data_IF_322863658440
#
_entry.id   IF_322863658440
#
_cell.length_a   1.000
_cell.length_b   1.000
_cell.length_c   1.000
_cell.angle_alpha   90.00
_cell.angle_beta   90.00
_cell.angle_gamma   90.00
#
_symmetry.space_group_name_H-M   'P 1'
#
loop_
_entity.id
_entity.type
_entity.pdbx_description
1 polymer ?
#
# COMPACT_ATOMS: atom_id res chain seq x y z
N UNK A 1 -0.33 -19.32 23.65
CA UNK A 1 -0.18 -20.92 24.65
C UNK A 1 1.74 -20.53 24.08
N UNK A 2 2.23 -21.53 25.43
CA UNK A 2 3.95 -21.69 25.08
C UNK A 2 4.01 -22.96 23.38
N UNK A 3 5.26 -21.96 22.90
CA UNK A 3 5.32 -22.94 21.40
C UNK A 3 3.98 -22.07 20.29
N UNK A 4 2.93 -20.95 20.87
CA UNK A 4 2.26 -21.02 19.66
C UNK A 4 2.84 -19.92 18.67
N UNK A 5 1.86 -20.22 17.41
CA UNK A 5 2.82 -19.53 16.45
C UNK A 5 1.83 -18.31 15.90
N UNK A 6 1.85 -16.88 16.05
CA UNK A 6 1.40 -15.84 15.27
C UNK A 6 1.93 -15.83 13.48
N UNK A 7 1.28 -15.93 12.80
CA UNK A 7 1.11 -16.11 11.62
C UNK A 7 0.43 -14.44 10.58
N UNK A 8 1.12 -13.25 10.16
CA UNK A 8 0.52 -12.08 9.75
C UNK A 8 1.49 -12.23 8.27
N UNK A 9 0.33 -11.22 7.65
CA UNK A 9 0.37 -10.19 6.39
C UNK A 9 0.18 -9.02 6.12
N UNK A 10 0.70 -7.94 6.29
CA UNK A 10 0.36 -6.66 6.25
C UNK A 10 1.18 -5.96 4.76
N UNK A 11 0.86 -4.77 4.90
CA UNK A 11 1.29 -3.62 3.68
C UNK A 11 2.42 -2.89 4.68
N UNK A 12 3.04 -2.33 3.66
CA UNK A 12 4.27 -1.42 4.16
C UNK A 12 4.77 -0.33 3.27
N UNK A 13 4.92 0.58 3.78
CA UNK A 13 5.68 2.21 3.09
C UNK A 13 6.25 1.61 1.69
N UNK A 14 5.92 1.77 0.19
CA UNK A 14 6.35 0.66 -1.12
C UNK A 14 5.25 0.77 -1.78
N UNK A 15 4.31 0.14 -1.05
CA UNK A 15 2.75 -0.19 -1.42
C UNK A 15 1.72 1.22 -2.26
N UNK A 16 1.35 1.12 -3.33
CA UNK A 16 1.13 2.03 -4.38
C UNK A 16 1.93 3.55 -4.40
N UNK A 17 2.94 3.32 -4.37
CA UNK A 17 4.05 3.99 -5.08
C UNK A 17 3.99 4.51 -6.22
N UNK A 18 3.09 4.29 -7.02
CA UNK A 18 3.05 4.83 -8.35
C UNK A 18 1.85 5.63 -8.40
N UNK A 19 0.88 5.46 -7.91
CA UNK A 19 -1.01 5.88 -7.22
C UNK A 19 0.12 7.34 -6.35
N UNK A 20 0.54 7.16 -5.35
CA UNK A 20 1.31 7.94 -4.45
C UNK A 20 1.88 9.26 -5.13
N UNK A 21 2.94 9.11 -6.00
CA UNK A 21 3.55 9.73 -6.66
C UNK A 21 2.44 10.25 -7.77
N UNK A 22 1.88 9.70 -8.51
CA UNK A 22 1.06 10.61 -9.19
C UNK A 22 0.21 11.46 -8.37
N UNK A 23 -0.44 11.06 -7.75
CA UNK A 23 -1.29 12.34 -6.69
C UNK A 23 -0.39 13.28 -6.36
N UNK A 24 0.45 13.36 -5.60
CA UNK A 24 1.61 14.14 -5.84
C UNK A 24 1.87 15.47 -6.56
N UNK A 25 1.89 15.14 -7.89
CA UNK A 25 2.01 15.92 -9.18
C UNK A 25 0.21 17.30 -9.30
N UNK A 26 -0.60 16.42 -8.98
CA UNK A 26 -1.75 16.39 -9.16
C UNK A 26 -2.02 17.25 -8.29
N UNK A 27 -2.08 17.40 -6.85
CA UNK A 27 -2.29 18.18 -5.49
C UNK A 27 -1.48 17.49 -4.61
N UNK A 28 -1.34 18.77 -3.28
CA UNK A 28 -0.71 18.16 -2.24
C UNK A 28 -1.73 17.23 -1.33
N UNK A 29 -2.72 16.77 -1.36
CA UNK A 29 -3.11 15.71 -0.48
C UNK A 29 -3.09 14.60 -0.34
N UNK A 30 -3.34 13.85 1.22
CA UNK A 30 -3.08 12.58 1.26
C UNK A 30 -4.19 11.69 0.35
N UNK A 31 -3.86 10.70 -0.87
CA UNK A 31 -5.17 10.36 -1.60
C UNK A 31 -4.88 8.71 -1.66
N UNK A 32 -3.36 8.20 -0.38
CA UNK A 32 -3.25 7.03 -0.55
C UNK A 32 -3.16 6.79 1.05
N UNK A 33 -3.50 5.64 1.64
CA UNK A 33 -3.16 5.49 3.01
C UNK A 33 -1.74 5.45 3.24
N UNK A 34 -1.86 5.44 4.86
CA UNK A 34 -0.68 5.69 5.03
C UNK A 34 -0.12 4.78 5.56
N UNK A 35 0.90 3.63 4.93
CA UNK A 35 1.69 2.54 5.45
C UNK A 35 2.69 2.76 6.30
N UNK A 36 2.51 1.79 7.67
CA UNK A 36 3.57 1.42 7.78
C UNK A 36 5.09 0.94 7.31
N UNK A 37 6.45 2.06 7.92
CA UNK A 37 7.66 1.80 7.32
C UNK A 37 7.89 -0.16 7.80
N UNK A 38 8.57 -0.60 7.10
CA UNK A 38 9.03 -2.08 7.66
C UNK A 38 9.70 -2.27 8.68
N UNK A 39 10.81 -0.98 9.14
CA UNK A 39 11.83 -0.89 10.43
C UNK A 39 10.71 -1.38 11.87
N UNK A 40 9.33 -0.36 11.41
CA UNK A 40 8.56 -0.27 12.84
C UNK A 40 7.87 -1.84 12.73
N UNK A 41 7.69 -2.77 11.53
CA UNK A 41 7.52 -4.12 11.96
C UNK A 41 8.66 -5.07 12.73
N UNK A 42 9.48 -4.34 11.76
CA UNK A 42 10.91 -4.93 12.79
C UNK A 42 10.75 -4.83 14.32
N UNK A 43 10.51 -3.36 14.74
CA UNK A 43 10.81 -3.14 15.99
C UNK A 43 9.35 -3.64 16.90
N UNK A 44 8.19 -3.31 16.20
CA UNK A 44 7.36 -4.47 17.05
C UNK A 44 7.11 -5.72 17.31
N UNK A 45 7.80 -6.55 16.14
CA UNK A 45 8.06 -8.10 16.74
C UNK A 45 8.99 -8.35 17.66
N UNK A 46 10.48 -7.56 17.64
CA UNK A 46 11.24 -7.49 18.50
C UNK A 46 11.09 -7.17 20.02
N UNK A 47 9.90 -5.96 19.99
CA UNK A 47 9.63 -5.46 21.45
C UNK A 47 8.32 -6.60 21.94
N UNK A 48 7.94 -7.51 21.37
CA UNK A 48 6.55 -8.33 21.50
C UNK A 48 6.39 -9.12 22.40
N UNK A 49 7.46 -9.59 22.55
CA UNK A 49 8.07 -11.11 23.65
C UNK A 49 8.06 -12.28 23.07
N UNK A 50 7.59 -12.34 21.47
CA UNK A 50 7.63 -13.22 20.40
C UNK A 50 8.68 -13.61 19.76
N UNK A 51 9.60 -14.38 19.36
CA UNK A 51 10.42 -14.85 18.92
C UNK A 51 10.35 -14.70 17.36
N UNK A 52 10.72 -13.89 16.37
CA UNK A 52 10.91 -13.88 15.32
C UNK A 52 11.44 -14.92 14.37
N UNK A 53 10.90 -15.64 13.57
CA UNK A 53 11.13 -16.99 13.17
C UNK A 53 11.20 -16.69 11.30
N UNK A 54 10.36 -15.67 10.51
CA UNK A 54 10.67 -14.77 9.63
C UNK A 54 9.83 -13.54 9.75
N UNK A 55 10.50 -12.31 9.51
CA UNK A 55 10.07 -11.51 9.23
C UNK A 55 10.32 -10.27 7.68
N UNK A 56 9.55 -10.77 6.63
CA UNK A 56 10.09 -10.14 5.61
C UNK A 56 9.14 -9.45 4.84
N UNK A 57 9.48 -8.20 3.62
CA UNK A 57 8.49 -8.39 2.62
C UNK A 57 9.31 -8.58 1.67
N UNK A 58 8.20 -8.34 0.53
CA UNK A 58 8.72 -8.20 -1.16
C UNK A 58 7.20 -7.29 -1.75
N UNK A 59 7.48 -7.09 -2.31
CA UNK A 59 6.93 -6.50 -3.90
C UNK A 59 5.96 -7.17 -4.84
N UNK A 60 4.77 -7.03 -4.86
CA UNK A 60 3.94 -7.70 -5.81
C UNK A 60 3.08 -6.90 -6.71
N UNK A 61 3.79 -6.87 -7.54
CA UNK A 61 2.88 -6.03 -8.74
C UNK A 61 1.94 -6.94 -9.78
N UNK A 62 1.24 -5.92 -9.92
CA UNK A 62 -0.34 -6.15 -10.58
C UNK A 62 -0.06 -5.05 -11.48
N UNK A 63 -0.35 -5.60 -12.74
CA UNK A 63 -0.48 -4.22 -14.09
C UNK A 63 -2.65 -4.16 -14.60
N UNK A 64 -2.63 -3.25 -14.80
CA UNK A 64 -4.00 -2.32 -15.24
C UNK A 64 -4.23 -2.16 -16.83
N UNK A 65 -5.06 -2.31 -17.76
CA UNK A 65 -5.15 -1.63 -19.01
C UNK A 65 -5.16 -0.10 -18.60
N UNK A 66 -5.77 -0.14 -17.48
CA UNK A 66 -6.33 1.44 -17.41
C UNK A 66 -6.38 2.19 -16.02
N UNK A 67 -6.69 3.32 -15.43
CA UNK A 67 -6.47 3.88 -14.17
C UNK A 67 -8.05 3.25 -13.62
N UNK A 68 -8.96 3.35 -14.35
CA UNK A 68 -10.10 3.18 -14.00
C UNK A 68 -10.52 1.85 -13.42
N UNK A 69 -9.79 0.64 -14.28
CA UNK A 69 -9.84 -0.50 -13.52
C UNK A 69 -8.64 -0.47 -11.93
N UNK A 70 -7.70 -0.34 -12.44
CA UNK A 70 -6.71 0.25 -10.86
C UNK A 70 -7.75 0.92 -9.79
N UNK A 71 -8.51 1.72 -10.07
CA UNK A 71 -9.22 2.21 -8.98
C UNK A 71 -10.39 1.88 -8.14
N UNK A 72 -11.31 0.80 -9.25
CA UNK A 72 -12.01 0.17 -9.08
C UNK A 72 -12.02 -1.30 -8.23
N UNK A 73 -10.62 -1.76 -8.72
CA UNK A 73 -9.97 -2.74 -7.97
C UNK A 73 -9.68 -2.25 -6.53
N UNK A 74 -8.70 -0.97 -6.01
CA UNK A 74 -8.49 -0.94 -4.83
C UNK A 74 -9.87 -0.44 -4.09
N UNK A 75 -11.24 0.04 -4.83
CA UNK A 75 -12.27 0.09 -4.06
C UNK A 75 -12.76 -0.93 -3.39
N UNK A 76 -12.61 -2.44 -4.57
CA UNK A 76 -13.26 -3.69 -4.43
C UNK A 76 -12.65 -4.36 -3.28
N UNK A 77 -11.17 -4.15 -3.08
CA UNK A 77 -10.36 -4.72 -1.97
C UNK A 77 -10.80 -3.84 -0.09
N UNK A 78 -11.41 -2.92 -0.74
CA UNK A 78 -11.95 -1.87 0.28
C UNK A 78 -10.91 -1.49 0.85
N UNK A 79 -9.74 -1.15 0.10
CA UNK A 79 -8.88 0.61 0.18
C UNK A 79 -9.72 1.68 0.16
N UNK A 80 -10.60 1.88 1.45
CA UNK A 80 -11.04 3.67 1.14
C UNK A 80 -10.11 4.10 1.94
N UNK A 81 -9.59 5.29 1.27
CA UNK A 81 -8.47 6.36 2.50
C UNK A 81 -9.50 6.87 3.60
N UNK A 82 -8.78 6.45 4.74
CA UNK A 82 -8.77 6.82 6.25
C UNK A 82 -8.35 8.02 6.40
N UNK A 83 -7.71 8.87 5.45
CA UNK A 83 -6.44 9.96 6.52
C UNK A 83 -7.14 11.02 6.61
N UNK A 84 -7.00 11.50 7.64
CA UNK A 84 -7.40 12.99 8.13
C UNK A 84 -6.82 13.91 7.22
N UNK A 85 -7.32 15.13 5.99
CA UNK A 85 -6.63 16.25 5.13
C UNK A 85 -7.20 15.64 3.59
N UNK A 86 -8.20 14.82 3.87
CA UNK A 86 -9.03 14.48 2.67
C UNK A 86 -9.45 15.98 2.19
N UNK A 87 -9.11 16.30 0.94
CA UNK A 87 -10.47 17.72 0.15
C UNK A 87 -11.88 17.11 0.52
N UNK A 88 -12.33 18.15 1.29
CA UNK A 88 -14.09 18.05 1.39
C UNK A 88 -14.51 18.90 -0.28
N UNK A 89 -14.56 18.05 -1.55
CA UNK A 89 -15.18 18.35 -2.55
C UNK A 89 -15.00 17.29 -3.70
N UNK A 90 -15.61 17.14 -4.74
CA UNK A 90 -15.88 15.87 -5.38
C UNK A 90 -14.16 16.63 -6.76
N UNK A 91 -13.28 15.62 -6.48
CA UNK A 91 -12.29 15.75 -7.49
C UNK A 91 -12.53 16.06 -8.80
N UNK A 92 -12.04 17.14 -9.16
CA UNK A 92 -12.99 18.00 -10.49
C UNK A 92 -12.08 17.31 -11.59
N UNK A 93 -13.10 17.31 -12.60
CA UNK A 93 -12.94 16.45 -13.85
C UNK A 93 -11.21 16.52 -14.54
N UNK A 94 -10.96 18.23 -14.17
CA UNK A 94 -9.12 18.20 -14.65
C UNK A 94 -8.32 17.64 -13.44
N UNK A 95 -8.70 17.59 -12.30
CA UNK A 95 -7.77 16.78 -11.20
C UNK A 95 -7.75 15.29 -11.81
N UNK A 96 -8.94 14.82 -11.93
CA UNK A 96 -8.79 13.16 -12.67
C UNK A 96 -8.11 13.21 -14.06
N UNK A 97 -7.95 14.12 -14.97
CA UNK A 97 -7.34 13.91 -16.18
C UNK A 97 -5.85 14.14 -15.88
N UNK A 98 -5.34 14.75 -14.95
CA UNK A 98 -4.18 15.09 -14.83
C UNK A 98 -3.98 14.08 -13.88
N UNK A 99 -4.21 13.02 -12.84
CA UNK A 99 -4.12 11.72 -12.33
C UNK A 99 -3.79 11.14 -13.22
N UNK A 100 -4.15 10.61 -14.52
CA UNK A 100 -4.29 9.97 -15.49
C UNK A 100 -3.07 10.36 -16.28
N UNK A 101 -2.79 11.47 -16.22
CA UNK A 101 -1.78 11.78 -17.11
C UNK A 101 -0.57 11.68 -16.48
N UNK A 102 -0.39 11.42 -15.31
CA UNK A 102 0.75 11.73 -14.19
C UNK A 102 0.78 10.16 -14.30
N UNK A 103 0.17 9.24 -14.08
CA UNK A 103 0.41 7.70 -13.92
C UNK A 103 0.56 7.02 -15.40
N UNK A 104 -0.07 7.27 -16.45
CA UNK A 104 0.26 6.72 -18.15
C UNK A 104 1.95 6.99 -17.84
N UNK A 105 2.37 7.98 -17.06
CA UNK A 105 4.17 7.37 -17.45
C UNK A 105 4.42 6.29 -16.82
N UNK A 106 4.31 5.97 -15.78
CA UNK A 106 4.44 4.40 -15.30
C UNK A 106 4.23 3.23 -16.49
N UNK A 107 3.67 3.41 -17.37
CA UNK A 107 2.92 2.43 -18.35
C UNK A 107 4.17 1.33 -18.76
N UNK A 108 4.12 0.29 -18.44
CA UNK A 108 4.41 -0.89 -19.24
C UNK A 108 4.04 -1.34 -19.96
N UNK A 109 4.45 -2.30 -20.54
CA UNK A 109 3.98 -3.43 -22.26
C UNK A 109 2.44 -4.53 -21.51
N UNK A 110 2.71 -4.83 -20.22
CA UNK A 110 1.77 -5.44 -19.36
C UNK A 110 0.66 -4.37 -18.61
N UNK A 111 0.94 -3.07 -18.50
CA UNK A 111 -0.34 -2.65 -18.20
C UNK A 111 0.30 -1.16 -17.50
N UNK A 112 -0.40 -0.70 -16.37
CA UNK A 112 -0.12 0.21 -15.55
C UNK A 112 0.37 -0.17 -14.50
N UNK A 113 1.40 -0.27 -13.52
CA UNK A 113 2.00 -1.11 -12.65
C UNK A 113 1.10 -0.71 -11.31
N UNK A 114 0.58 -1.55 -10.53
CA UNK A 114 0.35 -1.35 -9.21
C UNK A 114 1.10 -1.55 -8.05
N UNK A 115 2.12 -1.70 -7.77
CA UNK A 115 3.24 -2.30 -6.60
C UNK A 115 2.44 -2.40 -5.13
N UNK A 116 2.41 -3.78 -4.53
CA UNK A 116 2.02 -3.97 -3.38
C UNK A 116 3.44 -4.42 -2.33
N UNK A 117 3.45 -3.81 -1.68
CA UNK A 117 4.98 -3.78 -0.83
C UNK A 117 3.99 -4.69 0.50
N UNK A 118 4.31 -6.30 0.51
CA UNK A 118 3.63 -7.15 1.56
C UNK A 118 4.56 -7.84 2.21
N UNK A 119 3.90 -7.01 3.64
CA UNK A 119 5.21 -7.66 4.93
C UNK A 119 4.65 -9.04 5.52
N UNK A 120 5.27 -10.13 5.33
CA UNK A 120 4.62 -11.18 6.00
C UNK A 120 5.88 -11.56 7.32
N UNK A 121 4.93 -12.14 8.16
CA UNK A 121 5.86 -12.16 9.64
C UNK A 121 4.92 -13.54 9.88
N UNK A 122 5.99 -14.54 10.97
CA UNK A 122 5.81 -15.76 11.45
C UNK A 122 6.77 -15.53 12.77
N UNK A 123 6.10 -15.37 14.18
CA UNK A 123 6.20 -15.24 15.44
C UNK A 123 5.60 -16.00 16.33
N UNK A 124 6.69 -16.66 16.95
CA UNK A 124 6.87 -17.97 17.76
C UNK A 124 6.39 -16.99 19.32
N UNK A 125 5.58 -17.64 20.08
CA UNK A 125 5.57 -17.26 21.52
C UNK A 125 6.99 -18.24 22.37
N UNK A 126 7.51 -17.72 22.94
CA UNK A 126 8.18 -18.35 23.90
C UNK A 126 7.54 -19.23 25.20
N UNK A 127 8.10 -19.96 25.60
CA UNK A 127 7.62 -20.68 26.89
C UNK A 127 6.68 -20.17 27.53
#
# INVERSE_FOLDING_TARGET
RPGGVLAFSSLCVGTLGELRDSWRVVDGFVHVNRFRAFADYLQHAAGSGLLPLTLRHEDRLLHFPDLRSLTHELKALGAHNLNPGRPDGLTGRQRIRALVAAYERFRQPEGLPATYRVVFGVLRKDS
#
